data_IF_463498851214
#
_entry.id   IF_463498851214
#
_cell.length_a   1.000
_cell.length_b   1.000
_cell.length_c   1.000
_cell.angle_alpha   90.00
_cell.angle_beta   90.00
_cell.angle_gamma   90.00
#
_symmetry.space_group_name_H-M   'P 1'
#
loop_
_entity.id
_entity.type
_entity.pdbx_description
1 polymer ?
#
# COMPACT_ATOMS: atom_id res chain seq x y z
N UNK A 1 18.55 -2.02 24.58
CA UNK A 1 18.05 -3.56 24.51
C UNK A 1 16.17 -2.84 24.14
N UNK A 2 15.68 -1.85 24.91
CA UNK A 2 14.26 -1.94 24.62
C UNK A 2 14.18 -1.26 22.92
N UNK A 3 15.00 0.61 23.07
CA UNK A 3 14.92 0.87 21.92
C UNK A 3 15.41 -0.13 20.48
N UNK A 4 16.13 -1.06 20.81
CA UNK A 4 16.33 -1.82 19.64
C UNK A 4 15.41 -2.41 19.12
N UNK A 5 14.38 -2.95 20.67
CA UNK A 5 13.25 -4.00 19.98
C UNK A 5 12.03 -2.69 19.26
N UNK A 6 11.73 -1.20 20.05
CA UNK A 6 10.97 -0.83 19.31
C UNK A 6 11.08 -0.35 17.62
N UNK A 7 12.64 0.02 17.40
CA UNK A 7 12.69 -0.14 16.13
C UNK A 7 12.45 -1.13 15.64
N UNK A 8 12.68 -2.58 15.44
CA UNK A 8 12.89 -3.90 15.08
C UNK A 8 10.85 -3.86 15.03
N UNK A 9 10.26 -3.66 16.12
CA UNK A 9 8.64 -3.55 16.10
C UNK A 9 8.04 -2.51 14.91
N UNK A 10 8.51 -1.26 14.98
CA UNK A 10 8.17 -0.64 13.87
C UNK A 10 8.41 -0.87 12.33
N UNK A 11 10.25 -0.83 12.32
CA UNK A 11 10.57 -1.66 10.91
C UNK A 11 9.51 -3.05 10.43
N UNK A 12 9.14 -3.62 10.96
CA UNK A 12 8.53 -4.83 10.81
C UNK A 12 7.07 -4.82 10.36
N UNK A 13 6.63 -3.73 11.03
CA UNK A 13 5.03 -2.94 11.24
C UNK A 13 5.41 -2.39 9.16
N UNK A 14 6.03 -1.53 9.48
CA UNK A 14 6.09 -0.71 7.92
C UNK A 14 6.67 -1.77 6.30
N UNK A 15 7.18 -2.57 7.03
CA UNK A 15 7.57 -3.80 5.72
C UNK A 15 6.35 -4.60 5.11
N UNK A 16 5.52 -4.43 6.57
CA UNK A 16 4.06 -5.42 6.29
C UNK A 16 3.03 -4.41 5.75
N UNK A 17 2.64 -3.07 6.14
CA UNK A 17 2.19 -2.36 5.11
C UNK A 17 2.76 -2.52 3.68
N UNK A 18 3.90 -2.05 3.70
CA UNK A 18 4.80 -1.85 1.98
C UNK A 18 3.90 -3.05 1.25
N UNK A 19 4.16 -4.61 1.96
CA UNK A 19 3.80 -5.51 1.03
C UNK A 19 2.40 -5.54 1.00
N UNK A 20 1.35 -5.28 1.98
CA UNK A 20 -0.13 -4.40 1.46
C UNK A 20 -0.19 -3.79 0.40
N UNK A 21 0.13 -2.51 0.87
CA UNK A 21 0.36 -1.60 -0.48
C UNK A 21 0.78 -2.03 -1.72
N UNK A 22 2.01 -3.09 -2.20
CA UNK A 22 2.46 -3.35 -2.70
C UNK A 22 1.50 -4.40 -3.50
N UNK A 23 0.46 -5.19 -3.09
CA UNK A 23 -0.89 -6.40 -3.17
C UNK A 23 -1.63 -5.25 -3.86
N UNK A 24 -1.96 -4.51 -3.39
CA UNK A 24 -3.05 -3.57 -3.87
C UNK A 24 -2.59 -2.78 -5.38
N UNK A 25 -1.43 -2.29 -5.37
CA UNK A 25 -1.23 -1.89 -6.83
C UNK A 25 -1.13 -2.59 -7.81
N UNK A 26 -0.39 -4.17 -7.56
CA UNK A 26 -0.55 -4.96 -8.94
C UNK A 26 -1.72 -5.91 -8.97
N UNK A 27 -2.86 -5.22 -7.97
CA UNK A 27 -4.04 -6.43 -8.53
C UNK A 27 -4.70 -5.17 -9.01
N UNK A 28 -4.76 -4.12 -8.39
CA UNK A 28 -5.37 -3.47 -8.86
C UNK A 28 -5.11 -2.09 -9.97
N UNK A 29 -4.07 -1.69 -10.26
CA UNK A 29 -3.37 -0.55 -11.20
C UNK A 29 -2.79 -1.32 -12.50
N UNK A 30 -3.32 -1.13 -13.78
CA UNK A 30 -2.91 -1.46 -14.88
C UNK A 30 -1.43 -1.18 -14.97
N UNK A 31 -0.98 -1.61 -15.87
CA UNK A 31 0.72 -1.74 -16.59
C UNK A 31 1.45 -1.20 -15.82
N UNK A 32 1.60 -1.70 -14.37
CA UNK A 32 2.62 -1.50 -13.25
C UNK A 32 3.72 -2.61 -13.62
N UNK A 33 4.87 -2.08 -14.05
CA UNK A 33 6.27 -2.78 -14.11
C UNK A 33 7.51 -2.47 -12.67
N UNK A 34 7.20 -1.28 -11.97
CA UNK A 34 7.57 -0.98 -10.96
C UNK A 34 7.19 -0.37 -9.74
N UNK A 35 7.45 -0.65 -8.15
CA UNK A 35 6.83 0.66 -7.60
C UNK A 35 8.12 0.97 -7.00
N UNK A 36 8.17 2.59 -6.54
CA UNK A 36 9.15 2.90 -5.51
C UNK A 36 8.40 3.69 -4.29
N UNK A 37 9.00 3.07 -3.21
CA UNK A 37 8.33 3.44 -1.66
C UNK A 37 9.46 4.44 -1.72
N UNK A 38 9.53 6.05 -1.61
CA UNK A 38 9.81 7.12 -1.15
C UNK A 38 10.22 7.48 0.45
N UNK A 39 8.89 7.24 1.36
CA UNK A 39 8.69 7.72 2.57
C UNK A 39 7.23 6.67 3.38
N UNK A 40 7.74 6.44 4.40
CA UNK A 40 6.31 6.71 5.28
C UNK A 40 6.51 7.84 6.81
N UNK A 41 5.65 8.28 7.01
CA UNK A 41 5.17 9.54 7.66
C UNK A 41 4.04 9.01 9.08
N UNK A 42 4.16 9.74 10.04
CA UNK A 42 2.60 10.09 10.39
C UNK A 42 2.15 11.17 10.26
N UNK A 43 0.99 11.42 10.08
CA UNK A 43 0.22 12.33 9.86
C UNK A 43 -0.09 13.34 11.19
N UNK A 44 -0.49 14.36 11.59
CA UNK A 44 -1.10 15.08 12.75
C UNK A 44 -1.90 14.78 13.29
N UNK A 45 -2.74 14.11 13.15
CA UNK A 45 -4.16 13.67 13.35
C UNK A 45 -3.60 11.99 13.74
N UNK A 46 -2.06 11.82 13.58
CA UNK A 46 -1.51 10.14 13.78
C UNK A 46 -1.96 9.33 13.29
N UNK A 47 -2.67 8.95 11.87
CA UNK A 47 -2.24 8.23 10.52
C UNK A 47 -1.13 8.12 9.81
N UNK A 48 -0.64 6.90 10.08
CA UNK A 48 0.48 6.32 9.29
C UNK A 48 0.56 6.44 7.75
N UNK A 49 1.10 6.99 7.07
CA UNK A 49 1.16 7.08 5.64
C UNK A 49 2.69 6.34 5.10
N UNK A 50 1.83 5.61 3.75
CA UNK A 50 3.21 5.15 3.14
C UNK A 50 2.98 5.87 1.50
N UNK A 51 4.67 6.52 1.12
CA UNK A 51 4.46 7.42 -0.01
C UNK A 51 5.14 6.97 -0.95
N UNK A 52 5.17 6.89 -2.41
CA UNK A 52 5.69 6.33 -3.61
C UNK A 52 4.94 6.85 -4.88
N UNK A 53 5.58 6.25 -5.81
CA UNK A 53 5.58 6.39 -7.49
C UNK A 53 5.66 5.03 -7.95
N UNK A 54 4.71 4.87 -9.22
CA UNK A 54 5.25 3.52 -9.87
C UNK A 54 5.83 4.10 -11.38
N UNK A 55 6.62 2.71 -11.75
CA UNK A 55 6.96 2.87 -12.84
C UNK A 55 8.52 4.04 -13.45
N UNK A 56 8.93 4.56 -12.08
CA UNK A 56 9.63 5.56 -12.14
C UNK A 56 8.97 7.20 -12.02
N UNK A 57 7.99 6.80 -12.82
CA UNK A 57 7.39 8.22 -12.82
C UNK A 57 6.34 8.74 -12.04
N UNK A 58 7.49 9.86 -11.34
CA UNK A 58 7.08 10.92 -10.13
C UNK A 58 5.81 11.77 -10.45
N UNK A 59 5.03 11.84 -11.70
CA UNK A 59 3.78 12.40 -11.72
C UNK A 59 2.48 10.73 -11.62
N UNK A 60 3.06 9.59 -11.58
CA UNK A 60 2.32 8.55 -11.15
C UNK A 60 2.32 8.54 -9.46
N UNK A 61 2.36 9.28 -8.93
CA UNK A 61 2.81 8.92 -7.42
C UNK A 61 1.32 8.80 -6.77
N UNK A 62 1.57 8.22 -5.55
CA UNK A 62 0.70 7.84 -4.05
C UNK A 62 0.61 7.50 -3.04
N UNK A 63 -0.50 8.16 -2.38
CA UNK A 63 -0.23 8.42 -0.37
C UNK A 63 -1.31 7.43 -0.10
N UNK A 64 -0.52 6.54 0.58
CA UNK A 64 -1.39 5.19 1.09
C UNK A 64 -1.55 5.29 2.41
N UNK A 65 -2.75 5.59 3.11
CA UNK A 65 -3.42 5.67 4.65
C UNK A 65 -3.28 4.26 5.02
N UNK A 66 -3.04 4.35 6.04
CA UNK A 66 -2.61 3.21 6.79
C UNK A 66 -3.72 3.33 7.80
N UNK A 67 -4.53 2.19 8.38
CA UNK A 67 -5.88 2.74 9.56
C UNK A 67 -5.13 2.89 10.97
N UNK A 68 -5.40 3.78 11.96
CA UNK A 68 -4.65 3.68 13.40
C UNK A 68 -5.16 2.50 13.96
N UNK A 69 -5.77 1.68 13.25
CA UNK A 69 -5.87 0.39 14.15
C UNK A 69 -5.93 -0.90 13.74
N UNK A 70 -5.56 -0.90 12.28
CA UNK A 70 -5.62 -1.94 11.16
C UNK A 70 -4.54 -1.70 9.86
N UNK A 71 -4.76 -2.56 9.26
CA UNK A 71 -3.26 -2.40 8.39
C UNK A 71 -4.11 -2.10 7.06
N UNK A 72 -3.53 -1.75 6.26
CA UNK A 72 -3.59 -1.00 5.06
C UNK A 72 -4.58 -2.20 4.26
N UNK A 73 -5.73 -1.37 3.57
CA UNK A 73 -6.93 -2.26 3.10
C UNK A 73 -7.32 -1.71 1.81
N UNK A 74 -7.63 -0.16 1.83
CA UNK A 74 -7.94 0.54 0.11
C UNK A 74 -7.78 1.98 0.22
N UNK A 75 -7.54 2.41 1.48
CA UNK A 75 -7.09 3.82 1.79
C UNK A 75 -6.48 4.66 0.62
N UNK A 76 -6.20 4.73 -0.68
CA UNK A 76 -5.21 4.81 -1.90
C UNK A 76 -5.57 6.59 -2.12
N UNK A 77 -4.87 7.00 -1.67
CA UNK A 77 -4.71 8.66 -2.61
C UNK A 77 -3.71 8.67 -3.42
N UNK A 78 -3.83 9.14 -4.60
CA UNK A 78 -3.00 9.50 -6.03
C UNK A 78 -3.10 10.28 -6.89
N UNK A 79 -2.16 10.30 -7.73
CA UNK A 79 -2.09 11.68 -8.92
C UNK A 79 -3.54 11.10 -9.42
N UNK A 80 -3.85 12.11 -10.51
CA UNK A 80 -5.23 11.87 -11.62
C UNK A 80 -4.72 11.17 -12.93
N UNK A 81 -3.42 11.06 -12.88
CA UNK A 81 -2.85 10.56 -13.94
C UNK A 81 -2.96 8.74 -13.79
N UNK A 82 -2.65 8.26 -12.27
CA UNK A 82 -2.50 7.28 -11.63
C UNK A 82 -3.91 6.69 -11.47
N UNK A 83 -4.87 7.39 -11.21
CA UNK A 83 -5.99 7.44 -10.52
C UNK A 83 -7.01 6.70 -12.30
N UNK A 84 -6.61 7.35 -13.85
CA UNK A 84 -7.24 6.69 -14.72
C UNK A 84 -6.80 5.23 -14.85
N UNK A 85 -5.46 4.75 -13.88
CA UNK A 85 -4.56 3.05 -14.51
C UNK A 85 -5.73 2.60 -13.44
N UNK A 86 -6.35 2.72 -12.41
CA UNK A 86 -6.66 1.95 -11.59
C UNK A 86 -8.21 1.07 -11.94
N UNK A 87 -8.50 -0.26 -12.02
CA UNK A 87 -9.48 -0.70 -12.46
C UNK A 87 -10.95 -0.40 -11.33
N UNK A 88 -12.00 -0.35 -12.15
CA UNK A 88 -13.50 0.51 -10.99
C UNK A 88 -14.14 -0.58 -11.07
N UNK A 89 -14.72 -1.74 -10.02
CA UNK A 89 -14.21 -1.39 -8.77
C UNK A 89 -12.85 -1.33 -8.47
N UNK A 90 -11.94 -0.66 -7.56
CA UNK A 90 -10.93 -1.66 -6.90
C UNK A 90 -11.54 -2.16 -5.87
N UNK A 91 -10.48 -2.98 -5.63
CA UNK A 91 -10.47 -3.93 -4.00
C UNK A 91 -9.85 -4.04 -3.18
N UNK A 92 -10.06 -3.89 -1.53
CA UNK A 92 -9.23 -3.79 -0.64
C UNK A 92 -8.60 -4.93 -0.85
N UNK A 93 -7.57 -4.98 0.02
CA UNK A 93 -6.67 -6.30 0.16
C UNK A 93 -6.61 -7.14 0.60
N UNK A 94 -7.76 -7.25 1.19
CA UNK A 94 -8.74 -8.86 2.06
C UNK A 94 -9.57 -9.14 1.18
N UNK A 95 -10.24 -8.24 0.44
CA UNK A 95 -11.20 -9.25 -0.64
C UNK A 95 -9.75 -9.74 -2.03
N UNK A 96 -8.90 -9.18 -2.04
CA UNK A 96 -7.89 -9.85 -2.98
C UNK A 96 -7.27 -11.08 -2.37
N UNK A 97 -6.86 -11.42 -1.28
CA UNK A 97 -6.95 -12.35 -0.69
C UNK A 97 -7.29 -13.62 -0.78
N UNK A 98 -8.90 -13.22 -0.21
CA UNK A 98 -9.84 -14.32 -0.19
C UNK A 98 -10.24 -14.53 -1.89
N UNK A 99 -9.86 -13.51 -3.20
CA UNK A 99 -9.91 -14.76 -4.49
C UNK A 99 -8.68 -15.37 -4.42
N UNK A 100 -7.80 -14.50 -4.13
CA UNK A 100 -6.41 -15.61 -4.66
C UNK A 100 -7.00 -17.02 -3.77
N UNK A 101 -7.59 -16.95 -2.39
CA UNK A 101 -7.60 -18.47 -2.08
C UNK A 101 -8.07 -19.66 -2.53
N UNK A 102 -9.50 -18.35 -3.58
CA UNK A 102 -10.58 -19.48 -3.66
C UNK A 102 -10.11 -19.88 -5.12
N UNK A 103 -9.66 -19.36 -5.68
CA UNK A 103 -8.71 -19.77 -6.99
C UNK A 103 -7.65 -20.83 -6.93
N UNK A 104 -7.37 -20.66 -5.70
CA UNK A 104 -6.17 -22.18 -5.38
C UNK A 104 -6.44 -23.16 -5.08
N UNK A 105 -8.03 -23.22 -4.63
CA UNK A 105 -8.41 -24.34 -3.95
C UNK A 105 -9.32 -25.36 -5.22
N UNK A 106 -9.44 -24.72 -7.08
CA UNK A 106 -9.73 -24.87 -8.20
C UNK A 106 -8.50 -25.73 -8.53
#
# INVERSE_FOLDING_TARGET
MEYLKQKEIEEKFWNEQKERVEKYIHYNIKDVKSITFREHKVSPMGVPHIRGYINGDKGLWFDAGIGTTENFEDDFGCSGELDKLIKKPDKSVSEIEKEEKEKKQE
#
